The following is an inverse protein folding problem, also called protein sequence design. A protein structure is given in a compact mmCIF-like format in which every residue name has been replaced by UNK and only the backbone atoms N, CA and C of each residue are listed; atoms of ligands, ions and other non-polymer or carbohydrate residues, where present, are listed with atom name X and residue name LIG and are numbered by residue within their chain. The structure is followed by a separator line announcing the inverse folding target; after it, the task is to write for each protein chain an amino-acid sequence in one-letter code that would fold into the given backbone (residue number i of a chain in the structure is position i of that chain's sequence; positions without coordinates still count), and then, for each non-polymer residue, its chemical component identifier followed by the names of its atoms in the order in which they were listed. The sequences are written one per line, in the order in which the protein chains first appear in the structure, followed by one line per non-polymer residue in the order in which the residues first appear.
data_IF_593487096580
#
_entry.id   IF_593487096580
#
_cell.length_a   1.000
_cell.length_b   1.000
_cell.length_c   1.000
_cell.angle_alpha   90.00
_cell.angle_beta   90.00
_cell.angle_gamma   90.00
#
_symmetry.space_group_name_H-M   'P 1'
#
loop_
_entity.id
_entity.type
_entity.pdbx_description
1 polymer ?
#
# COMPACT_ATOMS: atom_id res chain seq x y z
N UNK A 1 -23.38 -9.67 21.81
CA UNK A 1 -22.89 -10.42 20.72
C UNK A 1 -23.10 -9.22 19.89
N UNK A 2 -21.67 -8.58 18.57
CA UNK A 2 -21.86 -8.46 17.15
C UNK A 2 -21.66 -9.61 16.70
N UNK A 3 -22.48 -10.32 15.32
CA UNK A 3 -23.01 -10.88 14.63
C UNK A 3 -22.37 -10.23 13.34
N UNK A 4 -21.08 -10.08 13.05
CA UNK A 4 -20.44 -9.89 11.78
C UNK A 4 -20.94 -10.81 10.38
N UNK A 5 -21.88 -11.05 9.65
CA UNK A 5 -22.24 -11.72 9.29
C UNK A 5 -21.55 -11.69 7.67
N UNK A 6 -20.75 -12.68 7.45
CA UNK A 6 -19.55 -12.66 5.98
C UNK A 6 -20.34 -13.09 5.33
N UNK A 7 -20.87 -12.31 4.00
CA UNK A 7 -21.83 -12.60 2.75
C UNK A 7 -20.58 -13.00 1.77
N UNK A 8 -20.66 -13.96 1.19
CA UNK A 8 -20.02 -14.43 -0.34
C UNK A 8 -20.32 -13.38 -1.12
N UNK A 9 -19.20 -12.54 -2.01
CA UNK A 9 -19.47 -11.90 -2.91
C UNK A 9 -19.32 -12.43 -3.88
N UNK A 10 -19.81 -12.36 -5.02
CA UNK A 10 -19.84 -13.10 -6.34
C UNK A 10 -20.15 -11.76 -7.62
N UNK A 11 -18.93 -11.25 -7.67
CA UNK A 11 -18.60 -10.48 -8.85
C UNK A 11 -19.00 -10.97 -10.28
N UNK A 12 -19.29 -10.20 -10.88
CA UNK A 12 -19.12 -10.41 -12.55
C UNK A 12 -17.92 -10.61 -12.82
N UNK A 13 -17.01 -11.22 -14.14
CA UNK A 13 -16.18 -11.26 -13.98
C UNK A 13 -15.43 -9.67 -14.86
N UNK A 14 -16.39 -9.06 -15.03
CA UNK A 14 -15.93 -7.45 -15.36
C UNK A 14 -15.28 -7.19 -14.23
N UNK A 15 -16.44 -7.25 -13.50
CA UNK A 15 -15.71 -6.71 -11.82
C UNK A 15 -14.93 -7.01 -11.21
N UNK A 16 -14.97 -8.09 -11.48
CA UNK A 16 -13.68 -9.48 -10.53
C UNK A 16 -12.54 -8.55 -11.78
N UNK A 17 -12.24 -8.44 -12.83
CA UNK A 17 -11.38 -8.31 -13.56
C UNK A 17 -10.71 -6.71 -13.30
N UNK A 18 -11.63 -5.60 -13.02
CA UNK A 18 -11.66 -4.68 -12.70
C UNK A 18 -11.01 -4.60 -11.25
N UNK A 19 -11.42 -5.32 -10.12
CA UNK A 19 -10.79 -5.08 -8.64
C UNK A 19 -9.48 -5.52 -9.21
N UNK A 20 -9.45 -7.29 -9.78
CA UNK A 20 -7.80 -7.44 -9.95
C UNK A 20 -6.85 -6.14 -10.63
N UNK A 21 -7.18 -5.44 -11.40
CA UNK A 21 -6.84 -4.22 -11.97
C UNK A 21 -6.23 -3.20 -10.95
N UNK A 22 -7.12 -3.07 -10.51
CA UNK A 22 -7.10 -1.58 -8.80
C UNK A 22 -5.89 -2.15 -8.07
N UNK A 23 -6.10 -3.80 -7.46
CA UNK A 23 -5.28 -4.69 -6.98
C UNK A 23 -3.82 -4.08 -7.24
N UNK A 24 -3.58 -4.51 -8.72
CA UNK A 24 -2.25 -4.32 -8.84
C UNK A 24 -1.63 -2.85 -8.95
N UNK A 25 -2.44 -1.91 -9.56
CA UNK A 25 -2.30 -0.53 -8.82
C UNK A 25 -1.85 -0.48 -7.54
N UNK A 26 -2.46 -0.47 -6.82
CA UNK A 26 -2.26 -0.50 -5.21
C UNK A 26 -0.66 -1.34 -5.06
N UNK A 27 -0.52 -2.31 -5.03
CA UNK A 27 0.37 -3.08 -5.60
C UNK A 27 2.19 -2.30 -5.81
N UNK A 28 1.62 -2.04 -7.25
CA UNK A 28 2.75 -1.07 -7.46
C UNK A 28 2.73 0.34 -6.66
N UNK A 29 1.74 0.81 -6.21
CA UNK A 29 1.90 2.02 -5.40
C UNK A 29 2.74 1.92 -4.04
N UNK A 30 2.40 0.86 -3.08
CA UNK A 30 2.90 0.29 -2.33
C UNK A 30 4.74 -0.05 -2.03
N UNK A 31 5.02 -0.84 -3.50
CA UNK A 31 6.42 -0.49 -4.07
C UNK A 31 6.89 0.46 -4.37
N UNK A 32 6.57 1.47 -4.98
CA UNK A 32 6.61 2.60 -5.12
C UNK A 32 7.13 3.87 -3.60
N UNK A 33 6.26 3.20 -2.87
CA UNK A 33 6.23 4.04 -1.30
C UNK A 33 7.54 3.72 -0.82
N UNK A 34 7.70 2.60 -1.10
CA UNK A 34 8.53 1.90 -0.53
C UNK A 34 10.55 2.03 -1.14
N UNK A 35 10.25 2.43 -2.63
CA UNK A 35 11.10 2.68 -3.25
C UNK A 35 11.41 4.35 -2.52
N UNK A 36 10.24 5.12 -2.65
CA UNK A 36 10.71 6.58 -2.46
C UNK A 36 11.42 6.55 -0.81
N UNK A 37 11.25 5.53 0.62
CA UNK A 37 11.00 5.89 1.34
C UNK A 37 12.77 5.54 2.01
N UNK A 38 13.35 4.27 0.75
CA UNK A 38 14.44 4.58 1.06
C UNK A 38 15.33 5.57 0.18
N UNK A 39 15.32 6.01 -0.63
CA UNK A 39 15.54 6.74 -1.54
C UNK A 39 15.58 8.24 -1.30
N UNK A 40 14.44 9.01 -0.94
CA UNK A 40 14.42 10.53 -0.64
C UNK A 40 14.62 10.41 0.92
N UNK A 41 14.86 11.90 1.03
CA UNK A 41 15.06 12.30 2.82
C UNK A 41 14.02 12.32 3.50
N UNK A 42 13.81 12.92 4.91
CA UNK A 42 12.55 12.55 5.57
C UNK A 42 12.13 13.88 5.56
N UNK A 43 12.43 14.25 5.27
CA UNK A 43 11.23 15.62 5.14
C UNK A 43 9.91 15.33 3.91
N UNK A 44 10.36 14.90 2.68
CA UNK A 44 9.71 13.73 1.96
C UNK A 44 9.00 12.70 2.65
N UNK A 45 9.36 11.69 2.80
CA UNK A 45 9.03 10.65 2.86
C UNK A 45 9.38 10.25 4.76
N UNK A 46 9.38 11.02 5.77
CA UNK A 46 9.82 10.55 7.01
C UNK A 46 8.54 10.31 8.02
N UNK A 47 7.19 10.54 7.33
CA UNK A 47 6.00 9.76 7.86
C UNK A 47 5.03 9.45 6.49
N UNK A 48 3.70 9.12 7.07
CA UNK A 48 3.00 8.45 6.12
C UNK A 48 2.35 10.08 5.77
N UNK A 49 2.16 10.65 6.56
CA UNK A 49 1.22 12.17 6.51
C UNK A 49 2.13 13.04 5.06
N UNK A 50 3.68 12.98 5.40
CA UNK A 50 4.44 13.79 4.47
C UNK A 50 4.44 12.70 2.85
N UNK A 51 4.60 11.54 2.96
CA UNK A 51 4.44 10.92 1.37
C UNK A 51 2.98 10.71 0.92
N UNK A 52 2.09 11.32 1.79
CA UNK A 52 1.27 11.48 1.14
C UNK A 52 0.74 12.81 0.16
N UNK A 53 1.77 13.62 0.23
CA UNK A 53 1.57 15.40 -0.38
C UNK A 53 2.43 14.96 -1.50
N UNK A 54 3.55 13.69 -2.04
CA UNK A 54 3.51 13.26 -2.98
C UNK A 54 3.16 12.66 -3.93
N UNK A 55 1.64 12.09 -3.31
CA UNK A 55 0.48 11.20 -4.27
C UNK A 55 0.36 12.45 -5.45
N UNK A 56 0.29 13.87 -5.53
CA UNK A 56 -0.11 15.00 -6.37
C UNK A 56 1.13 14.51 -7.90
N UNK A 57 2.25 14.63 -7.47
CA UNK A 57 3.64 14.42 -8.39
C UNK A 57 3.48 12.60 -9.17
N UNK A 58 2.88 12.01 -7.96
CA UNK A 58 2.83 10.29 -8.58
C UNK A 58 2.03 10.54 -9.77
N UNK A 59 0.94 11.11 -9.64
CA UNK A 59 -0.35 11.18 -10.44
C UNK A 59 0.12 11.69 -12.32
N UNK A 60 1.43 12.45 -11.96
CA UNK A 60 1.64 13.50 -12.83
C UNK A 60 2.66 12.68 -13.35
N UNK A 61 3.54 11.92 -12.95
CA UNK A 61 4.87 10.69 -13.14
C UNK A 61 4.32 9.48 -13.76
N UNK A 62 3.27 8.89 -13.64
CA UNK A 62 2.50 7.69 -13.34
C UNK A 62 0.85 8.22 -13.68
N UNK A 63 0.39 7.96 -14.72
CA UNK A 63 -0.26 8.65 -14.82
C UNK A 63 -1.49 6.98 -14.59
N UNK A 64 -1.27 6.26 -14.22
CA UNK A 64 -2.03 5.07 -14.16
C UNK A 64 -2.16 5.30 -12.46
N UNK A 65 -1.91 6.35 -11.63
CA UNK A 65 -2.45 6.47 -10.33
C UNK A 65 -3.59 7.16 -10.12
N UNK A 66 -3.96 7.73 -11.13
CA UNK A 66 -5.33 8.57 -11.56
C UNK A 66 -6.57 7.64 -11.93
N UNK A 67 -6.29 6.47 -11.65
CA UNK A 67 -7.40 5.36 -12.19
C UNK A 67 -8.21 4.79 -11.23
N UNK A 68 -6.98 4.92 -9.64
CA UNK A 68 -7.45 4.80 -8.30
C UNK A 68 -8.10 6.13 -7.56
N UNK A 69 -8.79 5.55 -6.61
CA UNK A 69 -9.40 6.81 -5.48
C UNK A 69 -8.41 7.36 -4.41
N UNK A 70 -7.84 8.69 -4.75
CA UNK A 70 -6.76 9.03 -3.89
C UNK A 70 -6.78 9.09 -2.68
N UNK A 71 -8.10 8.34 -1.37
CA UNK A 71 -7.74 8.03 -0.52
C UNK A 71 -7.29 6.51 -0.41
N UNK A 72 -7.47 5.53 -1.53
CA UNK A 72 -6.96 4.26 -1.64
C UNK A 72 -5.66 4.44 -1.61
N UNK A 73 -5.39 4.92 -2.14
CA UNK A 73 -3.77 5.26 -2.62
C UNK A 73 -3.31 5.88 -1.21
N UNK A 74 -3.79 6.69 -0.95
CA UNK A 74 -3.37 7.18 0.47
C UNK A 74 -3.65 5.95 2.13
N UNK A 75 -4.19 5.06 1.64
CA UNK A 75 -4.56 3.88 2.62
C UNK A 75 -3.42 3.05 2.50
N UNK A 76 -3.00 2.94 0.97
CA UNK A 76 -1.74 2.15 0.39
C UNK A 76 -0.48 2.67 1.43
N UNK A 77 -0.05 3.52 0.68
CA UNK A 77 1.16 4.55 1.59
C UNK A 77 1.01 4.27 3.02
N UNK A 78 0.12 4.42 3.79
CA UNK A 78 -0.47 4.54 5.17
C UNK A 78 -0.04 2.61 5.93
N UNK A 79 -0.72 1.99 4.62
CA UNK A 79 -0.16 0.55 5.04
C UNK A 79 1.42 0.00 5.30
N UNK A 80 1.74 0.92 4.25
CA UNK A 80 3.49 0.76 4.55
C UNK A 80 3.97 1.18 5.51
N UNK A 81 3.64 2.11 6.56
CA UNK A 81 4.09 2.92 7.60
C UNK A 81 3.45 1.65 8.52
N UNK A 82 2.43 1.22 8.47
CA UNK A 82 2.47 0.38 9.78
C UNK A 82 2.47 -0.65 9.56
N UNK A 83 2.87 -1.08 8.59
CA UNK A 83 3.82 -2.49 8.53
C UNK A 83 5.31 -1.82 9.20
N UNK A 84 6.24 -0.99 9.06
CA UNK A 84 7.12 -0.74 9.22
C UNK A 84 7.44 -0.33 10.90
N UNK A 85 5.86 0.24 11.66
CA UNK A 85 5.79 0.67 12.66
C UNK A 85 5.96 -0.97 13.57
N UNK A 86 5.31 -2.05 12.79
CA UNK A 86 4.87 -3.25 13.29
C UNK A 86 6.09 -4.20 13.26
N UNK A 87 6.68 -3.80 12.63
CA UNK A 87 8.34 -4.56 12.47
C UNK A 87 9.14 -3.93 13.43
N UNK A 88 9.01 -2.25 13.81
CA UNK A 88 9.74 -2.07 14.77
C UNK A 88 10.05 -2.91 16.27
N UNK A 89 8.22 -2.85 16.41
CA UNK A 89 7.22 -2.99 17.39
C UNK A 89 8.06 -4.14 17.58
N UNK A 90 8.15 -5.18 16.73
CA UNK A 90 8.24 -6.64 16.66
C UNK A 90 9.77 -7.00 17.43
N UNK A 91 10.40 -6.35 16.53
CA UNK A 91 12.04 -6.10 16.88
C UNK A 91 12.52 -5.59 18.46
N UNK A 92 11.57 -4.46 19.12
CA UNK A 92 11.58 -4.16 20.47
C UNK A 92 11.22 -5.17 21.66
N UNK A 93 10.38 -6.07 20.95
CA UNK A 93 9.54 -7.26 22.01
C UNK A 93 10.81 -8.27 21.94
N UNK A 94 12.02 -8.28 20.72
CA UNK A 94 13.00 -9.50 20.85
C UNK A 94 12.72 -10.38 20.06
N UNK A 95 11.97 -10.05 18.84
CA UNK A 95 11.40 -11.20 17.86
C UNK A 95 12.31 -10.95 16.95
N UNK A 96 12.97 -11.55 15.90
CA UNK A 96 13.61 -12.11 14.98
C UNK A 96 12.99 -11.68 13.60
N UNK A 97 12.96 -9.80 13.10
CA UNK A 97 12.26 -9.97 12.13
C UNK A 97 12.94 -9.46 10.83
N UNK A 98 12.61 -9.74 9.48
CA UNK A 98 12.62 -9.37 8.54
C UNK A 98 12.67 -8.08 7.84
N UNK A 99 12.74 -7.97 6.73
CA UNK A 99 12.86 -6.44 5.96
C UNK A 99 11.35 -6.06 4.98
N UNK A 100 11.07 -4.90 4.67
CA UNK A 100 9.76 -5.35 3.75
C UNK A 100 10.40 -5.33 2.29
N UNK A 101 10.52 -6.01 1.46
CA UNK A 101 10.65 -6.17 0.66
C UNK A 101 9.76 -5.98 -0.94
N UNK A 102 10.36 -5.32 -1.65
CA UNK A 102 9.61 -5.27 -3.09
C UNK A 102 8.81 -6.29 -3.01
N UNK A 103 7.60 -6.83 -4.04
CA UNK A 103 6.89 -7.98 -4.04
C UNK A 103 6.37 -7.69 -5.62
N UNK A 104 6.50 -8.62 -5.95
CA UNK A 104 5.92 -8.76 -7.81
C UNK A 104 4.08 -8.63 -7.78
N UNK A 105 3.51 -8.38 -8.54
CA UNK A 105 2.36 -8.90 -8.12
C UNK A 105 1.54 -10.56 -7.87
N UNK A 106 2.31 -11.18 -8.70
CA UNK A 106 2.08 -12.77 -7.62
C UNK A 106 2.39 -13.02 -6.69
N UNK A 107 3.30 -12.07 -6.16
CA UNK A 107 3.55 -12.55 -4.31
C UNK A 107 3.07 -11.58 -4.14
N UNK A 108 2.28 -10.25 -3.95
CA UNK A 108 1.25 -9.92 -3.04
C UNK A 108 -0.25 -10.57 -2.76
N UNK A 109 -0.02 -11.28 -1.74
CA UNK A 109 -1.12 -11.60 -0.59
C UNK A 109 -1.59 -10.54 0.22
N UNK A 110 -3.00 -9.94 -0.47
CA UNK A 110 -3.52 -8.97 0.20
C UNK A 110 -4.23 -9.40 1.53
#
# INVERSE_FOLDING_TARGET
MEYTHRYPAYPTQEAAAELEHHIDIHRQAYNYTRYEYTHLDADSTGSAYKHHSRLPDWKDEFPVFTEVNAKALQRTVTRFYDNLSNLSQQKENGNKVGNLKWKSPREFQS
#
